data_IF_097037055209
#
_entry.id   IF_097037055209
#
_cell.length_a   1.000
_cell.length_b   1.000
_cell.length_c   1.000
_cell.angle_alpha   90.00
_cell.angle_beta   90.00
_cell.angle_gamma   90.00
#
_symmetry.space_group_name_H-M   'P 1'
#
loop_
_entity.id
_entity.type
_entity.pdbx_description
1 polymer ?
#
# COMPACT_ATOMS: atom_id res chain seq x y z
N UNK A 1 9.87 -41.99 -30.15
CA UNK A 1 10.38 -40.76 -29.52
C UNK A 1 9.59 -39.46 -29.64
N UNK A 2 8.54 -39.04 -28.33
CA UNK A 2 7.04 -38.30 -27.89
C UNK A 2 7.92 -37.12 -27.65
N UNK A 3 7.90 -35.93 -28.59
CA UNK A 3 7.94 -34.42 -28.02
C UNK A 3 6.07 -34.12 -28.10
N UNK A 4 5.98 -34.05 -26.75
CA UNK A 4 4.37 -32.89 -26.60
C UNK A 4 4.81 -31.48 -26.97
N UNK A 5 4.25 -30.57 -27.55
CA UNK A 5 4.53 -29.32 -28.23
C UNK A 5 3.66 -29.02 -26.11
N UNK A 6 5.04 -28.32 -25.68
CA UNK A 6 3.89 -27.81 -24.29
C UNK A 6 3.22 -26.15 -24.85
N UNK A 7 2.18 -26.57 -24.29
CA UNK A 7 1.47 -25.39 -24.79
C UNK A 7 1.89 -23.93 -23.95
N UNK A 8 2.39 -23.11 -24.73
CA UNK A 8 2.16 -21.79 -24.08
C UNK A 8 0.83 -21.30 -23.71
N UNK A 9 0.67 -21.49 -22.50
CA UNK A 9 -0.18 -21.06 -21.96
C UNK A 9 0.05 -19.73 -20.92
N UNK A 10 -0.51 -18.53 -22.09
CA UNK A 10 -0.26 -17.23 -21.45
C UNK A 10 -1.25 -17.23 -20.08
N UNK A 11 -0.74 -17.18 -19.31
CA UNK A 11 -1.00 -16.95 -18.10
C UNK A 11 -1.42 -15.79 -18.30
N UNK A 12 -2.28 -14.60 -17.97
CA UNK A 12 -2.78 -13.40 -18.22
C UNK A 12 -2.72 -13.52 -16.70
N UNK A 13 -1.75 -12.27 -16.29
CA UNK A 13 -1.36 -12.14 -15.36
C UNK A 13 -2.98 -11.12 -14.97
N UNK A 14 -3.80 -11.37 -14.49
CA UNK A 14 -4.59 -10.41 -14.30
C UNK A 14 -3.87 -9.33 -12.74
N UNK A 15 -3.44 -8.46 -13.49
CA UNK A 15 -3.26 -7.03 -12.52
C UNK A 15 -4.33 -7.00 -11.66
N UNK A 16 -4.48 -7.26 -10.03
CA UNK A 16 -4.99 -7.22 -9.19
C UNK A 16 -4.73 -5.81 -9.10
N UNK A 17 -5.85 -5.12 -9.89
CA UNK A 17 -5.81 -3.99 -9.61
C UNK A 17 -7.05 -3.39 -8.51
N UNK A 18 -5.92 -3.00 -6.96
CA UNK A 18 -6.28 -2.65 -6.08
C UNK A 18 -7.45 -1.61 -6.05
N UNK A 19 -8.22 -1.78 -6.33
CA UNK A 19 -9.52 -0.60 -7.07
C UNK A 19 -9.62 0.00 -5.42
N UNK A 20 -9.89 0.87 -5.31
CA UNK A 20 -10.67 1.67 -4.13
C UNK A 20 -12.39 1.19 -3.93
N UNK A 21 -13.21 0.60 -2.86
CA UNK A 21 -14.56 0.84 -3.25
C UNK A 21 -14.77 1.92 -3.00
N UNK A 22 -15.93 2.45 -3.62
CA UNK A 22 -16.45 3.36 -3.26
C UNK A 22 -17.30 3.93 -1.90
N UNK A 23 -17.34 2.65 -1.42
CA UNK A 23 -18.11 2.66 0.09
C UNK A 23 -17.01 2.74 1.32
N UNK A 24 -15.69 3.15 1.25
CA UNK A 24 -14.86 3.51 2.30
C UNK A 24 -14.80 4.93 2.82
N UNK A 25 -16.20 5.21 2.95
CA UNK A 25 -15.66 6.67 3.87
C UNK A 25 -15.88 6.48 4.88
N UNK A 26 -14.98 7.45 6.16
CA UNK A 26 -14.74 7.58 6.83
C UNK A 26 -15.52 8.74 7.81
N UNK A 27 -16.08 7.79 8.96
CA UNK A 27 -16.85 8.75 9.35
C UNK A 27 -16.34 9.56 10.30
N UNK A 28 -16.79 10.54 10.89
CA UNK A 28 -16.27 11.99 11.90
C UNK A 28 -15.77 10.76 13.11
N UNK A 29 -16.43 10.25 13.97
CA UNK A 29 -16.03 9.44 14.97
C UNK A 29 -14.95 8.04 14.41
N UNK A 30 -14.52 7.94 13.46
CA UNK A 30 -13.81 6.82 12.83
C UNK A 30 -12.48 7.96 12.46
N UNK A 31 -12.27 9.13 12.00
CA UNK A 31 -11.24 10.30 11.89
C UNK A 31 -10.70 10.46 13.32
N UNK A 32 -11.45 10.59 14.31
CA UNK A 32 -11.14 11.21 15.63
C UNK A 32 -10.82 10.01 16.04
N UNK A 33 -10.93 8.67 16.34
CA UNK A 33 -10.34 7.40 16.70
C UNK A 33 -9.21 7.45 15.86
N UNK A 34 -8.86 7.35 14.23
CA UNK A 34 -7.53 7.63 13.83
C UNK A 34 -6.96 8.25 14.18
N UNK A 35 -6.98 9.41 14.46
CA UNK A 35 -6.79 10.32 14.81
C UNK A 35 -5.78 10.12 16.47
N UNK A 36 -6.60 10.01 17.49
CA UNK A 36 -5.95 9.82 18.68
C UNK A 36 -5.11 8.53 18.65
N UNK A 37 -5.31 7.44 18.01
CA UNK A 37 -4.58 6.21 18.11
C UNK A 37 -3.57 5.69 17.22
N UNK A 38 -3.47 6.63 16.54
CA UNK A 38 -1.88 7.20 15.44
C UNK A 38 -1.45 6.27 15.34
N UNK A 39 -0.40 6.39 16.91
CA UNK A 39 0.84 5.94 17.01
C UNK A 39 0.43 4.28 17.28
N UNK A 40 -0.10 4.23 17.20
CA UNK A 40 -0.57 2.82 17.59
C UNK A 40 -0.79 2.49 15.96
N UNK A 41 -1.63 3.19 14.79
CA UNK A 41 -2.11 2.11 14.22
C UNK A 41 -0.64 2.27 13.03
N UNK A 42 -0.20 2.90 12.85
CA UNK A 42 0.94 3.50 11.99
C UNK A 42 2.49 3.37 12.51
N UNK A 43 2.48 3.22 13.71
CA UNK A 43 4.00 2.88 14.88
C UNK A 43 4.23 4.43 14.94
N UNK A 44 5.63 4.36 15.77
CA UNK A 44 6.28 5.98 15.99
C UNK A 44 7.13 6.08 14.89
N UNK A 45 7.26 5.35 13.88
CA UNK A 45 8.15 5.63 12.43
C UNK A 45 7.61 6.87 11.55
N UNK A 46 8.06 8.02 11.81
CA UNK A 46 7.51 8.96 10.92
C UNK A 46 7.06 8.79 9.38
N UNK A 47 8.03 8.09 8.26
CA UNK A 47 7.27 8.17 7.27
C UNK A 47 6.30 6.42 7.61
N UNK A 48 6.44 5.76 8.44
CA UNK A 48 4.82 4.94 8.04
C UNK A 48 3.59 5.55 8.85
N UNK A 49 3.99 6.41 9.54
CA UNK A 49 3.09 7.25 9.81
C UNK A 49 2.20 8.51 8.54
N UNK A 50 2.98 8.47 7.61
CA UNK A 50 2.78 9.83 6.89
C UNK A 50 2.20 8.99 5.62
N UNK A 51 3.03 7.63 4.98
CA UNK A 51 2.44 6.91 4.11
C UNK A 51 0.74 6.38 4.63
N UNK A 52 0.64 5.80 5.98
CA UNK A 52 -1.02 5.45 6.73
C UNK A 52 -1.84 6.78 6.80
N UNK A 53 -1.32 7.97 6.55
CA UNK A 53 -2.38 9.20 6.72
C UNK A 53 -2.36 9.40 5.79
N UNK A 54 -1.79 9.37 4.75
CA UNK A 54 -2.26 9.79 3.36
C UNK A 54 -3.14 8.79 2.53
N UNK A 55 -3.02 7.31 2.77
CA UNK A 55 -3.72 6.44 1.81
C UNK A 55 -5.01 6.11 2.78
N UNK A 56 -4.84 6.53 4.04
CA UNK A 56 -6.23 7.08 4.76
C UNK A 56 -7.21 7.70 4.43
N UNK A 57 -6.54 9.39 3.73
CA UNK A 57 -7.01 10.35 3.91
C UNK A 57 -7.23 10.43 1.90
N UNK A 58 -6.56 9.99 1.18
CA UNK A 58 -6.38 10.04 0.03
C UNK A 58 -7.14 8.88 -0.69
N UNK A 59 -8.09 8.23 -0.58
CA UNK A 59 -8.74 7.03 -1.60
C UNK A 59 -8.39 6.92 -2.89
N UNK A 60 -8.09 8.40 -3.93
CA UNK A 60 -8.06 7.78 -5.02
C UNK A 60 -6.31 7.60 -5.86
N UNK A 61 -5.70 7.51 -4.15
CA UNK A 61 -4.28 7.03 -4.57
C UNK A 61 -4.28 5.26 -4.87
N UNK A 62 -5.23 4.68 -4.39
CA UNK A 62 -5.09 3.34 -4.63
C UNK A 62 -5.51 3.08 -6.36
N UNK A 63 -6.24 3.47 -6.86
CA UNK A 63 -6.98 4.15 -8.02
C UNK A 63 -6.05 4.45 -9.36
N UNK A 64 -4.61 4.48 -8.61
CA UNK A 64 -3.20 5.64 -9.37
C UNK A 64 -3.72 6.44 -10.05
N UNK A 65 -4.70 7.34 -9.51
CA UNK A 65 -5.18 8.80 -9.62
C UNK A 65 -4.46 9.86 -9.34
N UNK A 66 -3.91 9.41 -7.95
CA UNK A 66 -2.31 10.41 -7.15
C UNK A 66 -1.19 10.05 -7.46
N UNK A 67 -1.01 9.87 -8.57
CA UNK A 67 0.84 9.11 -8.66
C UNK A 67 1.57 10.88 -7.93
N UNK A 68 1.10 11.99 -8.13
CA UNK A 68 1.81 12.91 -6.92
C UNK A 68 1.87 12.67 -5.40
N UNK A 69 1.21 11.67 -4.91
CA UNK A 69 0.98 11.24 -3.52
C UNK A 69 1.83 10.09 -3.53
N UNK A 70 1.90 9.29 -4.23
CA UNK A 70 3.40 8.21 -4.03
C UNK A 70 4.74 8.66 -4.10
N UNK A 71 4.68 9.39 -5.62
CA UNK A 71 5.76 10.29 -5.98
C UNK A 71 6.26 11.24 -4.58
N UNK A 72 5.67 12.34 -3.64
CA UNK A 72 5.75 12.52 -2.55
C UNK A 72 6.27 11.69 -1.03
N UNK A 73 5.62 10.72 -1.50
CA UNK A 73 6.39 9.23 -0.14
C UNK A 73 7.43 8.66 -0.29
N UNK A 74 7.50 8.73 -1.55
CA UNK A 74 8.70 8.20 -1.84
C UNK A 74 9.92 9.04 -1.72
N UNK A 75 9.73 10.08 -1.94
CA UNK A 75 10.79 10.90 -1.76
C UNK A 75 11.47 11.55 -0.24
N UNK A 76 10.00 11.05 0.81
CA UNK A 76 10.03 11.40 2.18
C UNK A 76 10.70 9.91 2.19
N UNK A 77 10.67 8.85 2.14
CA UNK A 77 11.33 7.49 2.09
C UNK A 77 12.83 7.55 1.95
N UNK A 78 13.33 8.36 0.80
CA UNK A 78 14.24 8.40 -0.15
C UNK A 78 15.67 9.72 1.00
N UNK A 79 14.41 10.35 1.51
CA UNK A 79 15.39 11.34 2.49
C UNK A 79 15.12 11.29 3.95
N UNK A 80 14.63 10.18 4.32
CA UNK A 80 14.55 9.67 6.08
C UNK A 80 15.45 8.67 6.01
N UNK A 81 15.38 7.23 4.99
CA UNK A 81 15.66 6.44 5.39
C UNK A 81 17.11 6.62 4.24
N UNK A 82 18.46 6.21 4.99
CA UNK A 82 19.95 6.83 4.46
C UNK A 82 20.26 5.17 3.57
N UNK A 83 19.64 4.07 3.85
CA UNK A 83 20.10 3.07 2.87
C UNK A 83 18.92 2.32 2.08
N UNK A 84 18.30 3.85 1.45
CA UNK A 84 17.07 3.10 0.76
C UNK A 84 17.80 2.40 -0.48
N UNK A 85 17.25 1.17 -0.72
CA UNK A 85 17.30 0.83 -2.42
C UNK A 85 15.91 0.69 -2.72
N UNK A 86 16.71 0.84 -3.92
CA UNK A 86 15.31 0.47 -4.63
C UNK A 86 14.61 -0.89 -4.63
N UNK A 87 13.52 -0.86 -4.14
CA UNK A 87 12.71 -2.20 -4.02
C UNK A 87 11.09 -2.50 -4.86
N UNK A 88 11.07 -3.33 -5.12
CA UNK A 88 9.24 -3.78 -5.79
C UNK A 88 9.60 -3.93 -6.99
N UNK A 89 8.87 -5.05 -7.97
CA UNK A 89 8.30 -4.89 -9.44
C UNK A 89 8.05 -3.88 -9.77
N UNK A 90 8.28 -3.58 -11.37
CA UNK A 90 7.70 -2.87 -11.98
C UNK A 90 6.53 -2.33 -11.62
N UNK A 91 5.95 -1.39 -11.13
CA UNK A 91 4.33 -1.29 -10.92
C UNK A 91 3.43 -1.45 -12.38
N UNK A 92 2.57 -2.87 -12.16
CA UNK A 92 1.80 -2.91 -13.17
C UNK A 92 0.50 -1.83 -13.24
N UNK A 93 0.28 -0.62 -13.68
CA UNK A 93 -0.70 0.10 -13.75
C UNK A 93 -0.35 1.60 -14.10
N UNK A 94 -1.20 2.70 -13.53
CA UNK A 94 -1.05 3.94 -14.20
C UNK A 94 -0.01 4.65 -12.99
N UNK A 95 0.09 4.12 -12.07
CA UNK A 95 1.09 5.01 -11.10
C UNK A 95 2.23 4.27 -10.50
N UNK A 96 3.45 4.85 -11.46
CA UNK A 96 4.81 4.28 -10.79
C UNK A 96 5.37 4.33 -9.49
N UNK A 97 4.93 4.54 -8.87
CA UNK A 97 5.43 4.58 -7.50
C UNK A 97 4.78 3.95 -6.72
N UNK A 98 3.40 3.18 -6.82
CA UNK A 98 2.97 2.78 -5.75
C UNK A 98 3.58 1.61 -5.17
N UNK A 99 4.14 0.49 -6.00
CA UNK A 99 5.00 -0.74 -5.40
C UNK A 99 6.26 -0.19 -4.42
N UNK A 100 6.89 0.58 -5.53
CA UNK A 100 8.16 0.83 -4.42
C UNK A 100 7.45 1.12 -2.80
N UNK A 101 6.29 2.66 -2.98
CA UNK A 101 6.04 2.68 -1.67
C UNK A 101 5.46 1.48 -0.54
N UNK A 102 4.87 0.56 -1.20
CA UNK A 102 4.28 -0.24 -0.74
C UNK A 102 5.30 -1.23 -0.30
N UNK A 103 6.21 -1.97 -0.89
CA UNK A 103 7.51 -2.49 -0.62
C UNK A 103 8.16 -1.87 0.55
N UNK A 104 8.46 -0.49 0.85
CA UNK A 104 9.44 0.13 2.04
C UNK A 104 8.29 -0.37 2.55
N UNK A 105 6.91 0.24 2.85
CA UNK A 105 5.92 0.04 3.97
C UNK A 105 6.00 -1.27 4.31
N UNK A 106 5.84 -2.03 3.79
CA UNK A 106 5.73 -3.56 4.37
C UNK A 106 6.94 -3.86 4.83
N UNK A 107 8.30 -4.06 4.40
CA UNK A 107 9.57 -3.53 4.77
C UNK A 107 9.69 -3.34 6.43
N UNK A 108 9.31 -1.93 6.30
CA UNK A 108 9.84 -1.28 7.18
C UNK A 108 8.95 -0.69 8.70
N UNK A 109 7.88 -1.04 8.14
CA UNK A 109 6.39 -0.68 9.22
C UNK A 109 6.22 -1.87 9.87
N UNK A 110 6.00 -3.04 9.13
CA UNK A 110 4.95 -3.75 9.96
C UNK A 110 4.68 -4.06 11.54
N UNK A 111 2.82 -3.35 11.02
CA UNK A 111 2.17 -3.19 12.52
C UNK A 111 1.07 -3.24 11.73
N UNK A 112 0.13 -4.24 12.15
CA UNK A 112 -0.94 -4.97 11.80
C UNK A 112 -1.67 -5.12 13.42
N UNK A 113 -2.08 -4.03 13.46
CA UNK A 113 -2.95 -3.79 15.20
C UNK A 113 -3.99 -4.88 14.94
N UNK A 114 -3.89 -5.70 16.20
CA UNK A 114 -4.89 -6.92 16.76
C UNK A 114 -5.95 -6.17 17.54
N UNK A 115 -7.06 -6.44 18.07
CA UNK A 115 -8.14 -5.50 18.73
C UNK A 115 -8.63 -4.59 18.80
N UNK A 116 -7.56 -3.47 17.77
CA UNK A 116 -8.33 -2.13 17.14
C UNK A 116 -9.52 -1.89 16.83
N UNK A 117 -10.84 -1.03 16.95
CA UNK A 117 -11.55 -0.91 16.77
C UNK A 117 -11.61 -1.11 14.82
N UNK A 118 -12.83 -1.91 14.44
CA UNK A 118 -12.65 -2.06 12.89
C UNK A 118 -13.70 -0.58 12.19
N UNK A 119 -12.28 -0.24 11.43
CA UNK A 119 -12.49 0.36 10.61
C UNK A 119 -12.56 0.34 9.24
N UNK A 120 -13.45 0.31 7.92
CA UNK A 120 -12.98 -0.14 6.64
C UNK A 120 -11.91 -0.10 5.65
N UNK A 121 -11.95 1.63 5.92
CA UNK A 121 -10.52 2.32 5.42
C UNK A 121 -9.60 1.58 6.25
N UNK A 122 -9.04 1.44 7.50
CA UNK A 122 -8.10 0.88 8.33
C UNK A 122 -7.57 -0.24 7.37
N UNK A 123 -8.94 -1.31 7.20
CA UNK A 123 -8.94 -2.43 6.98
C UNK A 123 -8.47 -2.87 5.28
N UNK A 124 -8.78 -1.71 4.25
CA UNK A 124 -8.09 -1.64 3.28
C UNK A 124 -6.63 -1.12 3.04
N UNK A 125 -6.44 0.24 3.97
CA UNK A 125 -5.13 0.40 4.38
C UNK A 125 -3.79 -1.14 4.43
N UNK A 126 -4.46 -1.79 5.47
CA UNK A 126 -3.90 -2.34 5.70
C UNK A 126 -3.57 -3.80 4.68
N UNK A 127 -4.72 -4.52 3.84
CA UNK A 127 -5.07 -5.18 2.97
C UNK A 127 -3.95 -4.78 1.83
N UNK A 128 -3.71 -3.59 1.10
CA UNK A 128 -3.26 -3.08 0.59
C UNK A 128 -1.81 -3.47 0.52
N UNK A 129 -1.07 -2.77 1.71
CA UNK A 129 -0.03 -2.88 2.11
C UNK A 129 0.48 -4.23 2.37
N UNK A 130 -0.44 -5.39 2.55
CA UNK A 130 -0.14 -7.28 2.53
C UNK A 130 -0.28 -7.40 0.96
N UNK A 131 -0.25 -6.90 0.29
CA UNK A 131 -0.52 -7.13 -1.40
C UNK A 131 0.46 -6.90 -1.40
N UNK A 132 1.65 -6.41 -1.00
CA UNK A 132 3.17 -6.20 -1.22
C UNK A 132 3.93 -7.62 -0.37
N UNK A 133 3.63 -8.35 0.32
CA UNK A 133 4.40 -9.53 0.77
C UNK A 133 4.87 -10.54 0.13
N UNK A 134 3.81 -10.64 -0.98
CA UNK A 134 4.47 -12.10 -1.70
C UNK A 134 4.65 -11.52 -2.86
N UNK A 135 5.29 -10.43 -3.29
CA UNK A 135 5.98 -9.93 -4.34
C UNK A 135 7.59 -9.87 -4.38
N UNK A 136 7.90 -9.94 -3.43
CA UNK A 136 9.60 -10.04 -2.85
C UNK A 136 10.61 -11.25 -3.23
#
# INVERSE_FOLDING_TARGET
MKKLLLGFMFICACAITYTYPKDINITKSEGAYIRANFGTLFGKNFVCQNIGRTYVNFPAIYDGKRPDLNKALLNLIRKKDRNYTPQGSNPEGSDPYIGEVGYWYFNNCKLFPTGIRKIKALDYFYGHMMYFENEG
#
